data_IF_523694611092
#
_entry.id   IF_523694611092
#
_cell.length_a   1.000
_cell.length_b   1.000
_cell.length_c   1.000
_cell.angle_alpha   90.00
_cell.angle_beta   90.00
_cell.angle_gamma   90.00
#
_symmetry.space_group_name_H-M   'P 1'
#
loop_
_entity.id
_entity.type
_entity.pdbx_description
1 polymer ?
#
# COMPACT_ATOMS: atom_id res chain seq x y z
N UNK A 1 -2.82 11.42 14.09
CA UNK A 1 -1.65 11.16 13.28
C UNK A 1 -0.43 10.10 12.65
N UNK A 2 0.01 9.76 13.98
CA UNK A 2 0.87 8.30 14.28
C UNK A 2 -0.10 7.19 13.40
N UNK A 3 -0.66 6.81 14.01
CA UNK A 3 -1.75 6.04 13.52
C UNK A 3 -2.10 5.82 12.25
N UNK A 4 -2.40 6.94 11.31
CA UNK A 4 -2.46 7.03 10.06
C UNK A 4 -1.23 7.04 9.24
N UNK A 5 -0.25 7.55 10.02
CA UNK A 5 0.92 7.81 9.33
C UNK A 5 2.05 6.22 8.97
N UNK A 6 1.63 5.48 9.66
CA UNK A 6 1.98 3.98 10.17
C UNK A 6 0.54 3.14 10.10
N UNK A 7 0.74 2.01 11.06
CA UNK A 7 0.25 0.80 11.16
C UNK A 7 -0.46 1.41 12.73
N UNK A 8 -0.82 1.67 12.93
CA UNK A 8 -1.54 2.34 14.29
C UNK A 8 -0.29 2.58 14.72
N UNK A 9 -0.34 2.78 16.41
CA UNK A 9 0.66 3.37 17.51
C UNK A 9 -0.05 2.70 18.85
N UNK A 10 1.66 2.88 19.68
CA UNK A 10 1.54 2.16 20.95
C UNK A 10 1.01 3.10 22.16
N UNK A 11 0.94 3.37 23.12
CA UNK A 11 0.69 4.48 24.01
C UNK A 11 2.29 5.04 24.34
N UNK A 12 3.30 4.14 24.93
CA UNK A 12 4.90 4.43 24.60
C UNK A 12 5.38 5.39 23.31
N UNK A 13 5.01 4.61 22.15
CA UNK A 13 5.47 5.58 20.87
C UNK A 13 4.37 6.98 20.94
N UNK A 14 3.26 7.05 21.45
CA UNK A 14 2.85 8.41 21.84
C UNK A 14 3.48 9.23 22.48
N UNK A 15 3.65 8.76 23.85
CA UNK A 15 4.88 9.73 24.88
C UNK A 15 6.09 9.73 23.97
N UNK A 16 6.95 9.44 23.40
CA UNK A 16 8.11 9.63 23.07
C UNK A 16 7.89 10.63 22.02
N UNK A 17 7.16 11.12 21.82
CA UNK A 17 6.78 12.31 20.53
C UNK A 17 5.31 13.26 21.28
N UNK A 18 4.70 12.82 22.11
CA UNK A 18 4.37 13.80 22.62
C UNK A 18 4.69 15.50 23.27
N UNK A 19 4.05 16.25 22.86
CA UNK A 19 5.05 17.85 22.70
C UNK A 19 5.54 18.14 22.11
N UNK A 20 6.40 17.03 21.02
CA UNK A 20 6.99 17.45 19.71
C UNK A 20 5.92 18.34 18.73
N UNK A 21 6.66 19.48 17.65
CA UNK A 21 6.08 19.47 16.78
C UNK A 21 6.25 18.77 15.57
N UNK A 22 5.05 18.54 14.76
CA UNK A 22 4.51 17.05 13.72
C UNK A 22 5.33 17.43 12.59
N UNK A 23 5.71 18.81 12.47
CA UNK A 23 6.33 19.00 10.98
C UNK A 23 8.25 18.79 11.21
N UNK A 24 8.47 18.46 13.00
CA UNK A 24 9.77 18.15 12.94
C UNK A 24 9.89 16.58 12.93
N UNK A 25 8.82 16.01 13.54
CA UNK A 25 8.79 14.37 13.93
C UNK A 25 8.64 14.08 12.37
N UNK A 26 7.33 14.79 11.19
CA UNK A 26 7.15 14.47 10.27
C UNK A 26 8.85 14.72 9.70
N UNK A 27 9.96 15.42 9.18
CA UNK A 27 11.07 15.43 8.75
C UNK A 27 12.27 14.57 9.28
N UNK A 28 12.07 14.07 10.28
CA UNK A 28 12.90 13.27 10.92
C UNK A 28 12.50 11.60 10.37
N UNK A 29 11.20 11.68 10.38
CA UNK A 29 10.81 10.42 10.22
C UNK A 29 10.88 10.18 9.24
N UNK A 30 10.46 10.92 7.29
CA UNK A 30 10.23 11.20 6.35
C UNK A 30 12.05 10.94 5.67
N UNK A 31 12.76 11.59 6.69
CA UNK A 31 14.33 11.54 6.16
C UNK A 31 15.33 10.49 6.43
N UNK A 32 14.56 9.40 7.35
CA UNK A 32 15.14 8.50 8.07
C UNK A 32 15.29 7.45 6.69
N UNK A 33 16.78 6.81 6.47
CA UNK A 33 17.44 5.54 5.84
C UNK A 33 16.21 4.38 6.57
N UNK A 34 14.97 3.91 5.28
CA UNK A 34 14.41 2.89 5.83
C UNK A 34 15.08 1.52 5.95
N UNK A 35 16.37 1.48 4.98
CA UNK A 35 16.87 0.25 5.44
C UNK A 35 17.95 -0.12 6.38
N UNK A 36 17.90 0.95 7.52
CA UNK A 36 18.84 1.29 8.35
C UNK A 36 18.30 1.27 9.86
N UNK A 37 16.75 0.78 9.41
CA UNK A 37 15.87 0.55 10.84
C UNK A 37 16.30 -0.45 11.11
N UNK A 38 15.80 -0.92 12.27
CA UNK A 38 15.80 -2.59 12.78
C UNK A 38 15.64 -3.19 12.61
N UNK A 39 13.97 -3.02 13.03
CA UNK A 39 13.00 -3.98 12.28
C UNK A 39 13.03 -4.12 10.63
N UNK A 40 13.47 -3.56 9.80
CA UNK A 40 14.20 -3.69 8.61
C UNK A 40 15.28 -4.89 8.32
N UNK A 41 16.18 -4.78 9.02
CA UNK A 41 17.22 -5.42 8.97
C UNK A 41 17.30 -6.84 9.50
N UNK A 42 16.12 -7.24 10.53
CA UNK A 42 15.92 -8.02 11.21
C UNK A 42 14.85 -8.94 10.27
N UNK A 43 14.31 -7.96 8.96
CA UNK A 43 13.31 -8.63 8.13
C UNK A 43 13.51 -8.66 6.67
N UNK A 44 14.80 -8.87 5.74
CA UNK A 44 15.25 -8.86 4.87
C UNK A 44 14.23 -9.34 3.85
N UNK A 45 14.20 -8.19 2.47
CA UNK A 45 13.39 -9.02 1.15
C UNK A 45 13.77 -10.14 0.93
N UNK A 46 12.82 -11.08 0.91
CA UNK A 46 13.28 -12.30 -0.13
C UNK A 46 13.86 -12.02 -1.13
N UNK A 47 14.61 -12.80 -2.11
CA UNK A 47 15.23 -12.52 -3.74
C UNK A 47 14.87 -14.13 -3.87
N UNK A 48 13.66 -13.65 -4.35
CA UNK A 48 13.10 -14.68 -5.16
C UNK A 48 13.27 -14.73 -6.56
N UNK A 49 13.81 -16.09 -7.67
CA UNK A 49 14.17 -16.26 -8.65
C UNK A 49 13.36 -16.72 -9.44
N UNK A 50 12.33 -16.35 -10.30
CA UNK A 50 11.68 -17.13 -10.99
C UNK A 50 12.12 -18.29 -12.06
N UNK A 51 11.68 -19.46 -11.72
CA UNK A 51 12.08 -20.80 -12.39
C UNK A 51 12.12 -20.56 -14.06
N UNK A 52 12.82 -21.68 -14.88
CA UNK A 52 12.51 -21.52 -16.12
C UNK A 52 10.69 -22.24 -16.23
N UNK A 53 9.93 -21.18 -17.51
CA UNK A 53 9.20 -21.66 -17.79
C UNK A 53 9.35 -23.48 -18.72
N UNK A 54 8.40 -23.87 -18.02
CA UNK A 54 8.54 -25.82 -18.17
C UNK A 54 7.81 -25.90 -19.71
N UNK A 55 8.37 -26.51 -20.75
CA UNK A 55 7.84 -26.77 -22.40
C UNK A 55 6.59 -26.94 -22.12
N UNK A 56 5.40 -26.64 -23.04
CA UNK A 56 3.93 -27.46 -23.36
C UNK A 56 3.87 -28.71 -23.11
N UNK A 57 5.38 -29.45 -23.85
CA UNK A 57 5.07 -31.00 -23.85
C UNK A 57 5.38 -31.48 -22.46
N UNK A 58 6.16 -30.78 -21.11
CA UNK A 58 6.45 -31.13 -19.70
C UNK A 58 5.24 -31.87 -19.25
N UNK A 59 6.16 -33.46 -18.72
CA UNK A 59 4.92 -33.91 -18.08
C UNK A 59 3.98 -33.37 -16.70
N UNK A 60 3.23 -33.53 -16.65
CA UNK A 60 2.21 -32.90 -15.51
C UNK A 60 3.11 -32.86 -13.82
N UNK A 61 3.96 -34.04 -13.63
CA UNK A 61 4.56 -33.47 -12.39
C UNK A 61 5.52 -32.49 -12.28
N UNK A 62 6.06 -32.13 -12.95
CA UNK A 62 6.83 -30.94 -14.13
C UNK A 62 6.00 -29.67 -13.72
N UNK A 63 5.00 -29.72 -14.39
CA UNK A 63 4.08 -28.43 -14.17
C UNK A 63 3.80 -27.90 -12.76
N UNK A 64 3.41 -29.18 -11.96
CA UNK A 64 2.56 -29.30 -10.70
C UNK A 64 3.97 -28.68 -10.06
N UNK A 65 5.37 -28.81 -9.97
CA UNK A 65 6.53 -28.70 -9.28
C UNK A 65 6.59 -27.08 -9.24
N UNK A 66 6.83 -26.41 -10.93
CA UNK A 66 6.81 -25.50 -11.08
C UNK A 66 5.75 -24.28 -10.59
N UNK A 67 4.81 -24.88 -10.63
CA UNK A 67 3.60 -23.77 -9.96
C UNK A 67 3.30 -24.06 -8.48
N UNK A 68 4.10 -24.90 -7.73
CA UNK A 68 4.37 -24.89 -6.37
C UNK A 68 5.48 -24.15 -5.75
N UNK A 69 6.71 -24.19 -6.88
CA UNK A 69 7.73 -22.99 -6.64
C UNK A 69 7.01 -21.62 -6.29
N UNK A 70 5.86 -21.56 -7.40
CA UNK A 70 5.99 -20.05 -8.04
C UNK A 70 4.86 -19.45 -6.83
N UNK A 71 4.12 -20.65 -6.16
CA UNK A 71 2.95 -20.09 -4.89
C UNK A 71 3.68 -20.41 -4.04
N UNK A 72 4.61 -20.94 -3.31
CA UNK A 72 5.65 -20.74 -2.32
C UNK A 72 6.41 -19.63 -2.30
N UNK A 73 7.16 -19.24 -3.28
CA UNK A 73 7.60 -18.01 -3.52
C UNK A 73 6.66 -16.78 -3.04
N UNK A 74 5.28 -16.68 -3.79
CA UNK A 74 4.37 -15.85 -3.57
C UNK A 74 3.81 -15.63 -1.87
N UNK A 75 3.87 -17.02 -1.11
CA UNK A 75 3.38 -17.01 0.19
C UNK A 75 4.86 -16.70 0.92
N UNK A 76 6.28 -16.50 0.53
CA UNK A 76 6.60 -16.25 1.40
C UNK A 76 6.90 -14.63 1.33
N UNK A 77 7.20 -14.13 0.22
CA UNK A 77 7.05 -12.57 -0.40
C UNK A 77 5.80 -12.01 0.49
N UNK A 78 4.72 -12.27 0.25
CA UNK A 78 3.75 -11.74 1.09
C UNK A 78 3.69 -11.81 3.07
N UNK A 79 3.97 -12.91 3.55
CA UNK A 79 4.42 -13.34 4.78
C UNK A 79 4.98 -12.05 4.98
N UNK A 80 6.98 -12.29 4.43
CA UNK A 80 7.91 -11.21 4.54
C UNK A 80 7.04 -10.13 4.30
N UNK A 81 6.27 -9.01 3.66
CA UNK A 81 6.36 -7.68 3.86
C UNK A 81 4.86 -7.54 5.22
N UNK A 82 4.41 -8.37 5.45
CA UNK A 82 3.63 -8.65 6.61
C UNK A 82 4.69 -8.51 7.55
N UNK A 83 5.42 -9.28 8.19
CA UNK A 83 6.58 -8.96 9.31
C UNK A 83 7.09 -7.47 9.03
N UNK A 84 7.51 -7.41 7.89
CA UNK A 84 8.28 -6.07 7.49
C UNK A 84 7.37 -5.10 8.44
N UNK A 85 6.21 -4.79 8.00
CA UNK A 85 5.75 -3.89 8.61
C UNK A 85 5.08 -4.33 9.83
N UNK A 86 5.22 -5.15 10.59
CA UNK A 86 5.18 -5.42 11.63
C UNK A 86 6.22 -5.00 12.96
N UNK A 87 7.44 -5.24 12.51
CA UNK A 87 8.88 -5.43 12.67
C UNK A 87 9.34 -3.53 12.91
N UNK A 88 9.05 -3.12 11.69
CA UNK A 88 9.96 -1.44 11.79
C UNK A 88 9.52 -0.87 12.85
N UNK A 89 10.60 -0.05 13.09
CA UNK A 89 10.51 1.25 14.00
C UNK A 89 9.64 2.11 14.28
N UNK A 90 10.26 2.67 12.61
CA UNK A 90 9.75 3.35 12.12
C UNK A 90 8.64 3.46 10.49
N UNK A 91 7.58 3.20 10.80
CA UNK A 91 5.93 2.37 9.78
C UNK A 91 5.85 3.40 8.76
N UNK A 92 6.32 4.70 8.82
CA UNK A 92 5.98 5.56 7.39
C UNK A 92 6.13 5.06 6.28
N UNK A 93 7.74 4.47 6.15
CA UNK A 93 7.97 4.11 4.84
C UNK A 93 7.81 2.80 4.38
N UNK A 94 7.04 2.12 5.39
CA UNK A 94 6.14 1.06 5.18
C UNK A 94 4.63 1.14 4.32
N UNK A 95 4.22 2.19 4.96
CA UNK A 95 2.93 2.40 5.09
C UNK A 95 3.01 2.96 3.40
N UNK A 96 3.52 4.06 2.93
CA UNK A 96 3.65 4.95 1.63
C UNK A 96 4.04 3.80 1.25
N UNK A 97 4.72 2.68 0.94
CA UNK A 97 4.86 1.51 -0.03
C UNK A 97 3.79 0.83 -0.64
N UNK A 98 2.94 0.56 0.55
CA UNK A 98 2.01 0.07 0.31
C UNK A 98 0.77 1.31 -0.18
N UNK A 99 0.57 2.36 0.04
CA UNK A 99 0.24 3.08 -0.54
C UNK A 99 0.34 3.57 -1.71
N UNK A 100 1.48 3.92 -2.25
CA UNK A 100 1.83 3.54 -4.03
C UNK A 100 1.70 1.99 -4.54
N UNK A 101 2.02 0.72 -3.86
CA UNK A 101 1.55 -0.79 -4.51
C UNK A 101 -0.17 -0.20 -4.42
N UNK A 102 -0.90 -0.17 -3.82
CA UNK A 102 -2.10 0.71 -3.98
C UNK A 102 -2.62 1.38 -5.06
N UNK A 103 -2.08 2.57 -5.19
CA UNK A 103 -1.89 3.49 -6.38
C UNK A 103 -1.68 3.42 -7.63
N UNK A 104 -0.43 2.31 -8.10
CA UNK A 104 -0.25 1.39 -8.50
C UNK A 104 -0.54 0.00 -8.67
N UNK A 105 -2.21 -0.13 -9.08
CA UNK A 105 -2.47 -1.45 -8.47
C UNK A 105 -1.65 -2.71 -9.62
N UNK A 106 -1.19 -3.58 -9.00
CA UNK A 106 -0.62 -4.68 -9.61
C UNK A 106 -1.22 -5.87 -9.17
N UNK A 107 -1.88 -6.91 -9.42
CA UNK A 107 -2.06 -8.24 -8.94
C UNK A 107 -1.17 -9.58 -9.20
N UNK A 108 -0.76 -10.05 -7.53
CA UNK A 108 0.20 -11.01 -7.65
C UNK A 108 -0.60 -12.90 -8.42
N UNK A 109 -2.01 -12.37 -8.76
CA UNK A 109 -3.13 -13.09 -8.98
C UNK A 109 -2.32 -13.64 -10.96
N UNK A 110 -2.64 -12.50 -11.80
CA UNK A 110 -2.26 -12.73 -12.66
C UNK A 110 -0.46 -12.28 -12.67
N UNK A 111 0.25 -12.07 -12.41
CA UNK A 111 1.94 -12.01 -13.00
C UNK A 111 2.45 -12.82 -11.98
N UNK A 112 1.88 -14.00 -11.25
CA UNK A 112 2.30 -15.11 -10.23
C UNK A 112 3.98 -15.20 -9.93
N UNK A 113 4.75 -14.67 -10.54
CA UNK A 113 6.20 -14.17 -10.17
C UNK A 113 6.55 -13.44 -9.14
N UNK A 114 6.84 -13.79 -7.89
CA UNK A 114 7.44 -13.24 -6.84
C UNK A 114 8.29 -11.90 -7.10
N UNK A 115 9.56 -12.35 -8.39
CA UNK A 115 11.15 -11.92 -8.15
C UNK A 115 10.23 -10.51 -9.11
N UNK A 116 9.16 -10.48 -10.03
CA UNK A 116 8.64 -9.42 -10.45
C UNK A 116 8.30 -8.72 -9.82
N UNK A 117 7.11 -8.80 -8.19
CA UNK A 117 6.27 -8.08 -7.56
C UNK A 117 7.39 -7.74 -6.42
N UNK A 118 8.97 -8.54 -5.77
CA UNK A 118 9.41 -8.03 -5.15
C UNK A 118 10.12 -7.00 -5.66
N UNK A 119 10.74 -6.81 -7.39
CA UNK A 119 11.37 -5.58 -7.83
C UNK A 119 10.32 -4.46 -7.96
N UNK A 120 9.27 -4.71 -8.36
CA UNK A 120 7.98 -3.59 -8.22
C UNK A 120 8.05 -2.78 -7.02
N UNK A 121 7.72 -3.78 -5.93
CA UNK A 121 7.85 -3.35 -3.91
C UNK A 121 9.12 -2.68 -3.89
N UNK A 122 10.76 -3.12 -4.26
CA UNK A 122 11.51 -2.46 -4.36
C UNK A 122 11.62 -1.06 -5.17
N UNK A 123 10.91 -0.71 -6.33
CA UNK A 123 11.40 0.31 -7.07
C UNK A 123 10.63 1.30 -6.31
N UNK A 124 8.60 1.32 -5.92
CA UNK A 124 7.85 1.40 -5.00
C UNK A 124 8.93 2.01 -3.67
N UNK A 125 9.10 1.42 -3.11
CA UNK A 125 10.16 1.50 -1.76
C UNK A 125 11.34 2.56 -2.08
N UNK A 126 12.06 2.63 -2.63
CA UNK A 126 12.99 3.50 -3.30
C UNK A 126 12.34 4.81 -3.72
N UNK A 127 11.05 5.06 -4.72
CA UNK A 127 10.74 6.14 -5.42
C UNK A 127 9.61 6.96 -4.59
N UNK A 128 9.18 6.13 -3.57
CA UNK A 128 8.00 6.99 -2.93
C UNK A 128 7.70 8.15 -1.97
N UNK A 129 9.23 9.12 -1.77
CA UNK A 129 9.23 10.58 -1.37
C UNK A 129 10.14 11.33 -2.40
N UNK A 130 10.44 10.58 -3.69
CA UNK A 130 10.83 11.38 -4.87
C UNK A 130 10.07 12.35 -5.45
N UNK A 131 10.75 12.30 -7.17
CA UNK A 131 9.99 13.29 -7.88
C UNK A 131 8.65 11.65 -8.38
N UNK A 132 7.36 12.52 -8.67
CA UNK A 132 6.01 11.95 -8.89
C UNK A 132 6.64 10.98 -10.72
N UNK A 133 7.39 11.99 -11.30
CA UNK A 133 7.78 11.66 -12.57
C UNK A 133 8.27 10.54 -13.09
N UNK A 134 9.23 10.48 -11.77
CA UNK A 134 10.39 9.25 -11.99
C UNK A 134 9.81 8.10 -11.32
N UNK A 135 9.25 7.92 -10.54
CA UNK A 135 8.00 6.69 -9.79
C UNK A 135 7.24 6.59 -10.93
N UNK A 136 6.38 7.55 -11.73
CA UNK A 136 5.59 7.63 -12.52
C UNK A 136 5.82 6.69 -14.03
N UNK A 137 7.47 6.97 -14.37
CA UNK A 137 7.90 6.63 -15.83
C UNK A 137 8.40 4.91 -15.09
N UNK A 138 9.38 4.90 -13.57
CA UNK A 138 9.49 3.13 -12.95
C UNK A 138 8.25 2.43 -13.40
N UNK A 139 7.28 2.68 -13.43
CA UNK A 139 6.02 2.12 -12.79
C UNK A 139 5.35 1.63 -14.60
N UNK A 140 5.31 2.95 -15.18
CA UNK A 140 4.84 2.68 -16.83
C UNK A 140 6.03 1.42 -17.77
N UNK A 141 7.37 1.14 -16.90
CA UNK A 141 8.02 0.54 -17.59
C UNK A 141 8.44 -0.53 -17.16
N UNK A 142 7.60 -0.94 -16.05
CA UNK A 142 7.59 -1.91 -14.56
C UNK A 142 7.51 -3.38 -15.42
N UNK A 143 7.91 -4.63 -15.30
CA UNK A 143 7.86 -6.06 -15.25
C UNK A 143 6.65 -6.13 -15.20
N UNK A 144 6.20 -6.50 -13.44
CA UNK A 144 5.38 -6.62 -13.26
C UNK A 144 4.34 -6.05 -13.63
N UNK A 145 3.84 -4.79 -13.81
CA UNK A 145 2.68 -3.82 -14.43
C UNK A 145 2.37 -4.30 -16.08
N UNK A 146 3.63 -4.56 -16.72
CA UNK A 146 3.66 -4.76 -17.89
C UNK A 146 2.98 -6.19 -18.16
N UNK A 147 3.10 -7.25 -17.48
CA UNK A 147 2.22 -8.41 -17.41
C UNK A 147 0.66 -8.14 -16.90
N UNK A 148 0.43 -7.61 -15.83
CA UNK A 148 -0.44 -6.96 -15.25
C UNK A 148 -1.48 -6.32 -16.28
N UNK A 149 -1.01 -5.84 -16.93
CA UNK A 149 -2.04 -4.71 -18.34
C UNK A 149 -1.96 -5.31 -19.66
N UNK A 150 -1.26 -6.58 -19.30
CA UNK A 150 -0.87 -6.84 -20.93
C UNK A 150 0.04 -6.37 -22.10
N UNK A 151 0.96 -5.84 -21.14
CA UNK A 151 1.66 -4.90 -22.05
C UNK A 151 2.81 -5.08 -23.06
N UNK A 152 3.43 -6.46 -22.64
CA UNK A 152 3.89 -7.04 -23.30
C UNK A 152 3.46 -8.29 -24.66
N UNK A 153 1.61 -7.56 -24.65
CA UNK A 153 1.51 -8.11 -25.89
C UNK A 153 1.22 -6.84 -27.22
N UNK A 154 1.89 -5.49 -26.19
CA UNK A 154 1.54 -4.20 -27.13
C UNK A 154 2.71 -4.28 -28.37
N UNK A 155 1.98 -4.65 -29.96
CA UNK A 155 3.16 -4.57 -30.50
C UNK A 155 2.26 -3.61 -31.79
N UNK A 156 3.54 -2.89 -32.11
CA UNK A 156 2.79 -2.02 -33.81
C UNK A 156 2.02 -2.51 -34.48
N UNK A 157 1.91 -4.23 -34.85
CA UNK A 157 1.06 -4.57 -36.11
C UNK A 157 -0.32 -4.80 -34.60
N UNK A 158 -0.44 -4.37 -33.82
CA UNK A 158 -1.47 -5.04 -32.79
C UNK A 158 -1.36 -4.08 -31.61
N UNK A 159 -1.45 -2.68 -31.85
CA UNK A 159 -1.68 -1.82 -30.77
C UNK A 159 -2.41 -2.40 -29.19
N UNK A 160 -2.28 -2.29 -27.95
CA UNK A 160 -3.06 -2.47 -26.98
C UNK A 160 -3.02 -1.58 -25.80
N UNK A 161 -4.10 -0.94 -25.78
CA UNK A 161 -4.42 0.51 -25.16
C UNK A 161 -4.07 0.12 -23.66
N UNK A 162 -4.82 -0.94 -23.33
CA UNK A 162 -4.58 -1.37 -21.68
C UNK A 162 -3.76 -0.38 -20.96
N UNK A 163 -2.70 -0.45 -20.91
CA UNK A 163 -1.56 0.60 -20.32
C UNK A 163 -1.82 1.93 -20.01
N UNK A 164 -1.98 2.19 -21.64
CA UNK A 164 -2.25 3.41 -21.84
C UNK A 164 -3.01 4.16 -21.03
N UNK A 165 -4.43 3.45 -21.39
CA UNK A 165 -5.39 3.70 -20.59
C UNK A 165 -5.38 4.22 -19.00
N UNK A 166 -4.91 3.07 -18.44
CA UNK A 166 -4.70 3.17 -16.98
C UNK A 166 -4.19 3.84 -16.50
N UNK A 167 -2.63 4.10 -17.42
CA UNK A 167 -1.96 5.16 -17.21
C UNK A 167 -2.45 6.77 -17.00
N UNK A 168 -3.14 7.30 -18.40
CA UNK A 168 -3.76 8.14 -17.97
C UNK A 168 -5.45 8.51 -16.88
N UNK A 169 -5.98 7.52 -17.10
CA UNK A 169 -7.20 7.10 -16.17
C UNK A 169 -6.96 6.95 -14.88
N UNK A 170 -6.05 6.30 -14.40
CA UNK A 170 -6.17 5.68 -12.85
C UNK A 170 -4.75 6.04 -12.13
N UNK A 171 -3.58 6.40 -12.99
CA UNK A 171 -2.62 6.89 -12.15
C UNK A 171 -2.27 8.02 -12.04
N UNK A 172 -2.50 9.11 -13.25
CA UNK A 172 -2.19 10.32 -13.48
C UNK A 172 -3.13 11.24 -13.37
N UNK A 173 -4.11 10.68 -14.16
CA UNK A 173 -5.13 12.28 -14.29
C UNK A 173 -6.29 12.36 -13.72
N UNK A 174 -6.74 10.78 -13.97
CA UNK A 174 -8.39 10.65 -13.25
C UNK A 174 -9.27 10.58 -14.53
N UNK A 175 -10.37 9.86 -14.03
CA UNK A 175 -11.43 9.27 -14.83
C UNK A 175 -11.87 10.63 -16.02
N UNK A 176 -11.89 10.53 -17.24
CA UNK A 176 -12.65 11.80 -17.54
C UNK A 176 -12.14 12.95 -17.73
N UNK A 177 -10.71 12.97 -17.32
CA UNK A 177 -9.84 14.80 -16.79
C UNK A 177 -9.11 14.60 -18.25
N UNK A 178 -10.12 15.04 -19.77
CA UNK A 178 -9.12 15.88 -20.32
C UNK A 178 -9.11 14.63 -21.58
N UNK A 179 -8.30 13.53 -21.64
CA UNK A 179 -7.38 12.70 -22.56
C UNK A 179 -8.99 12.43 -23.34
N UNK A 180 -8.93 12.16 -24.72
CA UNK A 180 -9.61 11.48 -25.30
C UNK A 180 -9.26 9.83 -25.77
N UNK A 181 -10.06 9.30 -25.97
CA UNK A 181 -9.75 7.81 -26.61
C UNK A 181 -9.32 7.68 -27.98
N UNK A 182 -8.75 8.59 -29.01
CA UNK A 182 -7.24 9.27 -29.59
C UNK A 182 -6.21 9.01 -29.12
N UNK A 183 -5.69 10.04 -27.84
CA UNK A 183 -5.01 9.96 -27.08
C UNK A 183 -4.22 8.44 -26.55
N UNK A 184 -5.76 7.52 -25.67
CA UNK A 184 -5.19 6.53 -25.71
C UNK A 184 -4.52 5.74 -26.35
N UNK A 185 -5.56 5.71 -27.78
CA UNK A 185 -4.68 5.11 -28.96
C UNK A 185 -3.39 5.17 -29.57
N UNK A 186 -3.06 6.51 -29.32
CA UNK A 186 -1.76 7.30 -29.86
C UNK A 186 -0.52 7.09 -29.03
N UNK A 187 -1.14 6.92 -27.35
CA UNK A 187 -0.19 6.69 -26.06
C UNK A 187 0.00 5.07 -25.99
N UNK A 188 -1.08 4.21 -26.51
CA UNK A 188 -0.51 3.05 -26.93
C UNK A 188 0.38 2.65 -28.16
N UNK A 189 0.45 3.28 -28.97
CA UNK A 189 1.35 3.11 -30.07
C UNK A 189 2.48 3.11 -29.33
N UNK A 190 2.72 4.69 -28.45
CA UNK A 190 3.90 5.37 -28.13
C UNK A 190 4.73 4.17 -27.15
N UNK A 191 3.77 3.12 -26.67
CA UNK A 191 4.46 2.14 -25.54
C UNK A 191 4.31 0.21 -25.83
N UNK A 192 4.59 0.69 -27.58
CA UNK A 192 4.47 -0.41 -28.31
C UNK A 192 5.95 -1.69 -28.00
N UNK A 193 6.05 -2.93 -27.90
CA UNK A 193 7.66 -3.50 -28.43
C UNK A 193 7.73 -3.96 -27.19
N UNK A 194 7.81 -3.69 -26.07
CA UNK A 194 8.18 -3.91 -24.67
C UNK A 194 8.00 -5.37 -24.07
N UNK A 195 9.10 -6.17 -24.01
CA UNK A 195 8.57 -7.17 -23.16
C UNK A 195 9.90 -7.46 -21.75
N UNK A 196 9.32 -8.52 -21.02
CA UNK A 196 9.98 -9.01 -19.89
C UNK A 196 11.41 -9.80 -20.32
N UNK A 197 12.31 -9.39 -19.63
CA UNK A 197 13.55 -10.43 -19.37
C UNK A 197 14.45 -10.65 -18.48
N UNK A 198 14.71 -11.44 -17.73
CA UNK A 198 15.10 -12.25 -16.71
C UNK A 198 16.05 -10.67 -15.77
N UNK A 199 15.56 -11.22 -14.65
CA UNK A 199 15.94 -10.23 -13.48
C UNK A 199 14.91 -8.76 -13.36
N UNK A 200 13.44 -8.66 -13.60
CA UNK A 200 12.51 -8.23 -13.53
C UNK A 200 12.37 -6.67 -14.88
N UNK A 201 13.54 -6.93 -15.11
CA UNK A 201 13.58 -5.44 -16.32
C UNK A 201 12.68 -6.10 -17.89
N UNK A 202 12.33 -4.73 -18.49
CA UNK A 202 12.21 -4.77 -19.66
C UNK A 202 12.96 -4.48 -20.81
N UNK A 203 12.73 -4.72 -21.78
CA UNK A 203 13.03 -3.97 -23.29
C UNK A 203 12.28 -4.09 -24.17
N UNK A 204 12.74 -2.90 -25.49
CA UNK A 204 11.91 -2.83 -26.67
C UNK A 204 12.50 -4.08 -27.71
N UNK A 205 11.69 -4.46 -28.14
CA UNK A 205 12.02 -5.04 -29.23
C UNK A 205 11.65 -4.32 -30.35
N UNK A 206 12.92 -3.48 -31.16
CA UNK A 206 12.50 -2.66 -32.02
C UNK A 206 11.44 -2.52 -33.72
N UNK A 207 11.94 -4.30 -33.83
CA UNK A 207 10.73 -4.38 -34.64
C UNK A 207 9.38 -4.45 -34.55
N UNK A 208 9.06 -4.72 -32.75
CA UNK A 208 7.70 -4.52 -32.62
C UNK A 208 7.20 -3.20 -31.92
N UNK A 209 8.09 -1.85 -32.72
CA UNK A 209 7.90 -1.10 -32.04
C UNK A 209 7.39 0.23 -32.99
N UNK A 210 6.75 0.91 -33.01
CA UNK A 210 5.90 1.93 -33.95
C UNK A 210 6.89 3.20 -33.86
N UNK A 211 7.64 3.60 -34.68
CA UNK A 211 8.51 4.64 -34.76
C UNK A 211 7.99 5.73 -35.79
N UNK A 212 6.46 5.28 -36.49
CA UNK A 212 5.59 6.63 -37.19
C UNK A 212 5.31 7.75 -35.72
N UNK A 213 5.02 8.80 -36.40
CA UNK A 213 4.69 9.94 -35.95
C UNK A 213 3.32 9.88 -34.89
N UNK A 214 3.03 9.97 -33.87
CA UNK A 214 1.84 10.05 -32.76
C UNK A 214 1.43 11.48 -32.64
N UNK A 215 0.46 11.40 -31.80
CA UNK A 215 0.04 13.36 -31.55
C UNK A 215 -0.90 12.42 -30.13
N UNK A 216 -0.35 12.90 -29.17
CA UNK A 216 -0.68 13.29 -28.22
C UNK A 216 -0.82 14.06 -27.26
N UNK A 217 -2.11 14.31 -26.83
CA UNK A 217 -2.66 15.99 -25.97
C UNK A 217 -2.30 17.05 -27.09
N UNK A 218 -2.58 17.08 -28.57
CA UNK A 218 -2.24 17.96 -29.79
C UNK A 218 -0.68 17.86 -29.75
N UNK A 219 0.56 17.41 -29.24
CA UNK A 219 1.93 17.14 -29.40
C UNK A 219 1.83 16.47 -30.56
N UNK A 220 2.73 16.60 -31.52
CA UNK A 220 2.55 15.22 -32.43
C UNK A 220 4.36 15.32 -32.48
N UNK A 221 4.77 14.15 -32.18
CA UNK A 221 6.01 13.65 -32.57
C UNK A 221 6.29 12.46 -32.34
N UNK A 222 7.47 11.73 -32.71
CA UNK A 222 8.02 10.12 -32.95
C UNK A 222 7.87 9.87 -31.07
N UNK A 223 7.11 9.83 -30.40
CA UNK A 223 6.52 9.98 -28.74
C UNK A 223 7.13 8.31 -28.66
N UNK A 224 8.49 8.26 -27.67
CA UNK A 224 8.56 6.93 -27.23
C UNK A 224 8.11 6.47 -25.76
N UNK A 225 8.20 6.06 -24.54
CA UNK A 225 7.77 5.84 -23.02
C UNK A 225 7.95 6.85 -22.64
N UNK A 226 9.16 7.23 -22.67
CA UNK A 226 9.26 9.00 -22.44
C UNK A 226 8.93 10.16 -22.28
N UNK A 227 8.81 10.22 -23.18
CA UNK A 227 7.84 11.42 -24.07
C UNK A 227 6.29 10.98 -23.93
N UNK A 228 5.67 10.37 -23.99
CA UNK A 228 4.45 9.82 -23.27
C UNK A 228 4.24 10.02 -21.96
N UNK A 229 4.91 9.61 -21.37
CA UNK A 229 4.65 9.74 -19.70
C UNK A 229 4.57 11.41 -19.90
N UNK A 230 5.54 11.91 -20.24
CA UNK A 230 5.58 13.81 -19.66
C UNK A 230 5.25 14.45 -20.32
N UNK A 231 4.32 14.30 -21.63
CA UNK A 231 3.21 14.54 -22.21
C UNK A 231 1.59 14.70 -21.11
N UNK A 232 1.41 13.18 -20.88
CA UNK A 232 0.73 12.88 -19.85
C UNK A 232 0.75 13.68 -18.64
N UNK A 233 2.24 14.04 -18.08
CA UNK A 233 2.21 14.02 -16.44
C UNK A 233 2.19 15.79 -16.93
N UNK A 234 2.46 16.69 -18.01
CA UNK A 234 2.22 18.06 -17.99
C UNK A 234 0.88 18.57 -17.93
N UNK A 235 -0.56 17.88 -18.39
CA UNK A 235 -1.66 18.08 -18.46
C UNK A 235 -2.03 18.78 -17.30
N UNK A 236 -3.00 19.79 -16.96
CA UNK A 236 -3.11 20.47 -15.59
C UNK A 236 -3.95 19.83 -14.69
N UNK A 237 -4.61 18.88 -15.04
CA UNK A 237 -5.47 17.95 -14.35
C UNK A 237 -4.79 17.15 -13.24
N UNK A 238 -3.04 16.74 -14.11
CA UNK A 238 -2.47 15.52 -13.36
C UNK A 238 -1.86 15.76 -11.87
N UNK A 239 -1.81 17.50 -10.78
CA UNK A 239 -1.06 17.41 -10.03
C UNK A 239 -2.36 17.44 -8.62
N UNK A 240 -3.48 17.73 -9.21
CA UNK A 240 -4.80 17.64 -8.54
C UNK A 240 -5.04 15.99 -8.71
N UNK A 241 -5.26 15.46 -9.21
CA UNK A 241 -5.57 13.73 -9.06
C UNK A 241 -4.23 13.52 -8.39
N UNK A 242 -3.11 13.22 -8.49
CA UNK A 242 -2.16 13.08 -7.35
C UNK A 242 -2.28 13.23 -6.19
N UNK A 243 -2.15 14.73 -6.23
CA UNK A 243 -2.52 14.65 -4.46
C UNK A 243 -4.19 14.63 -3.59
N UNK A 244 -5.38 15.03 -5.02
CA UNK A 244 -5.82 14.17 -4.24
C UNK A 244 -6.42 12.58 -4.04
N UNK A 245 -5.61 11.74 -4.08
CA UNK A 245 -5.59 9.84 -4.38
C UNK A 245 -4.95 10.26 -3.06
N UNK A 246 -3.64 10.74 -2.77
CA UNK A 246 -2.64 10.86 -1.27
C UNK A 246 -3.66 11.09 -0.60
N UNK A 247 -4.42 12.51 -0.26
CA UNK A 247 -5.49 12.74 0.70
C UNK A 247 -6.56 11.30 1.07
N UNK A 248 -6.85 10.68 0.35
CA UNK A 248 -7.68 9.63 0.28
C UNK A 248 -7.14 8.41 0.70
N UNK A 249 -5.88 8.52 0.88
CA UNK A 249 -4.93 7.21 1.15
C UNK A 249 -4.91 7.31 2.18
N UNK A 250 -3.91 8.50 2.89
CA UNK A 250 -3.79 9.30 3.90
C UNK A 250 -4.87 10.07 4.95
N UNK A 251 -5.71 10.77 4.65
CA UNK A 251 -6.67 11.54 5.68
C UNK A 251 -7.49 11.12 6.01
N UNK A 252 -8.67 10.80 5.04
CA UNK A 252 -10.37 10.68 4.40
C UNK A 252 -10.32 9.86 3.25
N UNK A 253 -11.57 9.54 3.69
CA UNK A 253 -12.30 8.55 2.63
C UNK A 253 -12.93 9.23 1.80
N UNK A 254 -13.08 10.36 2.35
CA UNK A 254 -13.88 11.70 1.22
C UNK A 254 -13.12 12.46 0.70
N UNK A 255 -13.28 12.81 -0.97
CA UNK A 255 -12.02 13.84 -1.49
C UNK A 255 -12.07 15.32 -0.57
N UNK A 256 -11.02 15.94 -0.79
CA UNK A 256 -10.06 16.66 -0.15
C UNK A 256 -10.90 18.00 -0.80
N UNK A 257 -11.57 18.93 0.56
CA UNK A 257 -12.22 20.31 -0.21
C UNK A 257 -11.28 20.88 -1.19
N UNK A 258 -11.79 21.93 -2.14
CA UNK A 258 -10.85 22.58 -2.61
C UNK A 258 -9.73 23.44 -2.36
N UNK A 259 -9.67 23.64 -1.46
CA UNK A 259 -9.12 25.50 -0.76
C UNK A 259 -7.67 23.98 0.08
N UNK A 260 -7.90 23.04 0.71
CA UNK A 260 -7.02 21.82 1.20
C UNK A 260 -6.43 21.40 -0.37
N UNK A 261 -6.96 20.61 -1.53
CA UNK A 261 -6.02 20.17 -2.52
C UNK A 261 -5.49 21.38 -2.77
N UNK A 262 -5.54 22.85 -2.86
CA UNK A 262 -4.77 23.79 -3.83
C UNK A 262 -3.52 23.71 -2.78
N UNK A 263 -4.10 23.98 -1.85
CA UNK A 263 -2.62 23.47 -0.91
C UNK A 263 -1.54 22.74 -0.95
N UNK A 264 -2.51 21.25 -1.10
CA UNK A 264 -1.89 20.03 -1.34
C UNK A 264 -0.78 20.14 -2.82
N UNK A 265 -1.49 20.79 -4.11
CA UNK A 265 -0.82 21.14 -5.08
C UNK A 265 0.34 21.74 -5.22
N UNK A 266 0.37 23.06 -4.08
CA UNK A 266 1.36 24.06 -4.06
C UNK A 266 2.60 23.17 -3.46
N UNK A 267 2.17 22.36 -2.59
CA UNK A 267 3.35 21.54 -1.99
C UNK A 267 4.14 20.41 -2.74
N UNK A 268 3.05 20.24 -3.47
CA UNK A 268 3.26 19.09 -4.89
C UNK A 268 4.35 19.54 -5.53
N UNK A 269 4.21 21.11 -6.07
CA UNK A 269 5.06 22.47 -6.92
C UNK A 269 5.09 21.09 -8.42
N UNK A 270 5.83 22.09 -8.99
CA UNK A 270 6.07 21.95 -10.76
C UNK A 270 7.49 20.85 -10.04
N UNK A 271 7.97 20.28 -9.10
CA UNK A 271 8.88 19.02 -9.31
C UNK A 271 8.31 17.56 -8.40
N UNK A 272 7.41 18.04 -8.47
CA UNK A 272 5.59 17.12 -7.99
C UNK A 272 6.68 16.34 -6.96
N UNK A 273 7.18 17.13 -6.13
CA UNK A 273 7.76 16.60 -5.13
C UNK A 273 6.78 15.62 -3.96
N UNK A 274 6.56 14.38 -3.68
CA UNK A 274 6.11 13.44 -2.80
C UNK A 274 6.18 13.28 -1.68
N UNK A 275 7.48 13.58 -0.98
CA UNK A 275 8.11 13.93 0.20
C UNK A 275 7.45 15.72 0.73
N UNK A 276 7.06 16.39 0.13
CA UNK A 276 6.73 17.62 0.56
C UNK A 276 4.90 17.51 0.76
N UNK A 277 4.23 17.05 -0.36
CA UNK A 277 3.07 16.74 -0.69
C UNK A 277 2.54 15.35 0.69
N UNK A 278 3.17 14.41 0.91
CA UNK A 278 3.15 13.70 2.11
C UNK A 278 2.94 14.33 3.17
N UNK A 279 4.03 15.21 3.69
CA UNK A 279 4.29 16.30 4.65
C UNK A 279 3.09 17.25 4.88
N UNK A 280 2.51 17.63 3.62
CA UNK A 280 1.55 18.61 3.99
C UNK A 280 0.24 18.31 4.12
N UNK A 281 0.04 16.93 3.64
CA UNK A 281 -1.33 15.82 4.17
C UNK A 281 -1.63 15.77 5.77
N UNK A 282 -0.25 15.84 6.32
CA UNK A 282 -0.58 15.44 7.77
C UNK A 282 -0.16 16.29 8.22
N UNK A 283 0.20 17.70 7.79
CA UNK A 283 0.06 19.40 8.67
C UNK A 283 -1.20 20.11 8.02
N UNK A 284 -2.19 18.97 7.14
CA UNK A 284 -3.10 20.46 7.06
C UNK A 284 -4.14 20.36 8.21
N UNK A 285 -5.06 21.31 8.77
CA UNK A 285 -5.84 21.62 9.43
C UNK A 285 -6.64 20.28 9.11
N UNK A 286 -7.27 20.24 8.21
CA UNK A 286 -8.63 19.27 7.56
C UNK A 286 -8.15 17.49 7.87
N UNK A 287 -6.84 17.68 8.22
CA UNK A 287 -5.89 16.35 8.73
C UNK A 287 -6.57 16.11 9.81
N UNK A 288 -6.50 17.00 10.79
CA UNK A 288 -6.92 16.47 12.19
C UNK A 288 -8.52 17.16 12.25
N UNK A 289 -8.99 17.70 11.98
CA UNK A 289 -10.32 17.53 11.92
C UNK A 289 -10.98 16.13 11.35
N UNK A 290 -10.39 15.63 10.91
CA UNK A 290 -11.11 13.74 10.40
C UNK A 290 -10.94 13.06 11.05
N UNK A 291 -10.24 12.98 12.40
CA UNK A 291 -9.94 12.41 13.53
C UNK A 291 -10.99 11.84 13.75
N UNK A 292 -10.34 10.11 13.63
CA UNK A 292 -11.53 8.65 13.58
C UNK A 292 -12.39 8.67 13.18
N UNK A 293 -12.62 9.71 12.03
CA UNK A 293 -13.58 9.25 10.76
C UNK A 293 -13.32 8.39 9.51
N UNK A 294 -11.87 8.29 9.30
CA UNK A 294 -11.31 7.11 8.76
C UNK A 294 -11.25 5.86 9.20
N UNK A 295 -12.03 4.69 7.80
CA UNK A 295 -12.02 3.45 8.74
C UNK A 295 -10.97 2.66 8.42
N UNK A 296 -10.58 2.26 9.31
CA UNK A 296 -9.21 1.62 9.27
C UNK A 296 -8.92 0.39 8.35
N UNK A 297 -7.80 -0.15 7.12
CA UNK A 297 -7.94 -0.83 6.33
C UNK A 297 -7.59 -2.24 6.81
N UNK A 298 -8.01 -3.46 6.61
CA UNK A 298 -7.61 -4.48 7.19
C UNK A 298 -5.97 -5.12 7.48
N UNK A 299 -5.82 -4.34 6.64
CA UNK A 299 -3.90 -4.73 7.24
C UNK A 299 -3.41 -3.64 7.92
N UNK A 300 -3.77 -2.30 7.57
CA UNK A 300 -3.25 -1.45 9.12
C UNK A 300 -3.56 -2.15 10.49
N UNK A 301 -5.13 -2.17 10.87
CA UNK A 301 -5.40 -2.95 11.49
C UNK A 301 -4.81 -4.11 12.18
N UNK A 302 -4.86 -5.02 10.91
CA UNK A 302 -3.94 -6.58 11.43
C UNK A 302 -2.52 -5.83 12.17
N UNK A 303 -1.92 -5.54 11.19
CA UNK A 303 -0.30 -4.92 11.52
C UNK A 303 -0.07 -4.17 13.12
N UNK A 304 -1.37 -3.44 13.04
CA UNK A 304 -1.31 -2.41 14.40
C UNK A 304 -1.43 -3.08 15.39
N UNK A 305 -1.90 -3.92 15.52
CA UNK A 305 -2.66 -4.85 16.58
C UNK A 305 -1.58 -6.05 17.00
N UNK A 306 -0.55 -6.55 16.08
CA UNK A 306 0.37 -7.55 16.12
C UNK A 306 1.80 -6.43 16.16
N UNK A 307 1.46 -5.09 16.30
CA UNK A 307 2.95 -4.45 16.71
C UNK A 307 2.53 -3.71 18.03
N UNK A 308 1.17 -3.61 18.28
CA UNK A 308 0.95 -2.99 19.66
C UNK A 308 1.05 -4.18 20.61
N UNK A 309 0.72 -5.69 20.52
CA UNK A 309 1.32 -6.55 20.82
C UNK A 309 2.63 -6.84 21.69
N UNK A 310 3.70 -6.94 20.04
CA UNK A 310 4.49 -7.41 20.30
C UNK A 310 4.79 -8.81 19.66
N UNK A 311 3.56 -9.24 18.90
CA UNK A 311 3.52 -10.21 18.47
C UNK A 311 4.89 -11.31 17.95
N UNK A 312 5.19 -12.49 18.42
CA UNK A 312 6.36 -13.40 17.81
C UNK A 312 5.91 -13.48 16.71
N UNK A 313 6.01 -12.90 14.80
CA UNK A 313 5.87 -13.81 13.95
C UNK A 313 6.70 -14.37 13.22
N UNK A 314 8.19 -14.85 14.43
CA UNK A 314 8.44 -16.34 13.76
C UNK A 314 7.76 -17.16 13.53
N UNK A 315 6.63 -17.78 13.93
CA UNK A 315 6.62 -18.92 13.61
C UNK A 315 5.26 -19.75 12.66
N UNK A 316 5.73 -20.41 12.02
CA UNK A 316 4.80 -20.96 11.10
C UNK A 316 3.33 -20.67 10.97
N UNK A 317 2.49 -21.06 12.34
CA UNK A 317 1.40 -20.73 12.75
C UNK A 317 0.81 -19.21 13.05
N UNK A 318 1.86 -18.13 13.43
CA UNK A 318 1.50 -16.90 12.91
C UNK A 318 1.57 -16.16 12.09
N UNK A 319 2.03 -17.12 11.03
CA UNK A 319 2.49 -16.68 9.62
C UNK A 319 1.17 -16.73 9.22
N UNK A 320 0.58 -17.97 9.50
CA UNK A 320 -0.61 -18.89 8.17
C UNK A 320 -1.70 -17.78 9.02
N UNK A 321 -1.54 -18.01 10.20
CA UNK A 321 -3.15 -16.67 10.97
C UNK A 321 -2.93 -15.44 10.21
N UNK A 322 -1.72 -14.54 10.27
CA UNK A 322 -1.92 -13.24 9.39
C UNK A 322 -2.50 -13.19 7.90
N UNK A 323 -1.92 -14.46 7.36
CA UNK A 323 -2.58 -14.44 5.82
C UNK A 323 -3.86 -15.33 5.80
N UNK A 324 -4.18 -15.84 6.35
CA UNK A 324 -5.87 -16.45 6.50
C UNK A 324 -6.59 -15.24 7.18
N UNK A 325 -6.26 -14.42 7.94
CA UNK A 325 -7.67 -12.70 7.99
C UNK A 325 -7.34 -11.93 7.02
N UNK A 326 -6.13 -11.60 6.06
CA UNK A 326 -6.33 -10.71 5.30
C UNK A 326 -6.18 -11.51 3.49
N UNK A 327 -6.61 -12.75 3.72
CA UNK A 327 -7.69 -13.62 2.46
C UNK A 327 -8.90 -13.37 3.11
N UNK A 328 -9.46 -13.02 4.24
CA UNK A 328 -11.28 -13.58 4.36
C UNK A 328 -11.61 -12.21 4.07
N UNK A 329 -10.53 -11.04 4.77
CA UNK A 329 -10.91 -9.54 4.60
C UNK A 329 -10.46 -9.28 3.19
N UNK A 330 -9.92 -9.89 2.09
CA UNK A 330 -9.72 -9.10 1.23
C UNK A 330 -9.07 -8.13 0.80
N UNK A 331 -7.52 -8.40 1.36
CA UNK A 331 -6.39 -7.23 1.37
C UNK A 331 -5.39 -7.61 1.80
N UNK A 332 -4.64 -8.88 1.19
CA UNK A 332 -3.39 -9.81 1.32
C UNK A 332 -2.28 -8.69 0.49
N UNK A 333 -0.97 -8.41 0.81
CA UNK A 333 -0.16 -7.77 0.12
C UNK A 333 -0.15 -8.44 -1.45
N UNK A 334 0.44 -7.63 -2.11
CA UNK A 334 0.43 -8.21 -3.72
C UNK A 334 -0.95 -8.39 -4.58
N UNK A 335 -1.91 -8.46 -3.63
CA UNK A 335 -3.02 -9.35 -4.31
C UNK A 335 -4.46 -7.87 -4.01
N UNK A 336 -4.30 -6.66 -4.86
CA UNK A 336 -5.18 -5.61 -5.36
C UNK A 336 -6.41 -6.46 -6.04
N UNK A 337 -7.62 -6.04 -5.69
CA UNK A 337 -8.61 -6.39 -6.65
C UNK A 337 -8.69 -6.35 -8.17
N UNK A 338 -8.76 -5.09 -8.23
CA UNK A 338 -8.53 -4.88 -9.36
C UNK A 338 -7.52 -3.55 -9.93
N UNK A 339 -7.51 -3.11 -11.06
CA UNK A 339 -6.18 -2.16 -11.17
C UNK A 339 -6.29 -0.74 -10.80
N UNK A 340 -7.67 -0.64 -9.80
CA UNK A 340 -8.27 0.74 -9.08
C UNK A 340 -7.61 0.39 -7.88
N UNK A 341 -6.97 -0.78 -7.23
CA UNK A 341 -6.77 -0.89 -6.15
C UNK A 341 -7.41 -1.82 -5.42
N UNK A 342 -7.13 -1.53 -3.83
CA UNK A 342 -8.32 -2.11 -2.83
C UNK A 342 -9.54 -1.08 -2.53
N UNK A 343 -10.46 -1.58 -2.27
CA UNK A 343 -11.61 -0.39 -1.61
C UNK A 343 -11.22 0.17 -0.81
N UNK A 344 -12.26 0.67 -0.10
CA UNK A 344 -11.90 1.44 1.20
C UNK A 344 -13.05 2.56 1.53
N UNK A 345 -12.89 2.54 3.20
CA UNK A 345 -14.01 3.00 4.05
C UNK A 345 -15.04 1.83 4.15
N UNK A 346 -16.18 2.31 4.65
CA UNK A 346 -17.12 1.24 5.23
C UNK A 346 -17.21 0.14 4.33
N UNK A 347 -17.01 -0.46 3.61
CA UNK A 347 -16.61 -2.03 2.60
C UNK A 347 -16.03 -3.10 3.78
N UNK A 348 -14.84 -2.15 4.65
CA UNK A 348 -14.68 -2.74 5.99
C UNK A 348 -14.92 -3.71 6.94
N UNK A 349 -15.86 -2.98 6.99
CA UNK A 349 -16.88 -3.37 8.41
C UNK A 349 -18.17 -3.91 7.96
N UNK A 350 -17.93 -5.04 7.03
CA UNK A 350 -18.68 -5.95 6.65
C UNK A 350 -19.06 -7.31 8.17
N UNK A 351 -19.92 -7.97 8.02
CA UNK A 351 -20.48 -9.04 8.75
C UNK A 351 -19.09 -10.26 9.12
N UNK A 352 -18.54 -10.08 7.42
CA UNK A 352 -17.22 -11.47 7.74
C UNK A 352 -15.85 -10.56 7.77
N UNK A 353 -16.17 -9.02 8.27
CA UNK A 353 -14.80 -8.48 8.80
C UNK A 353 -14.60 -8.28 9.90
N UNK A 354 -15.75 -8.42 10.53
CA UNK A 354 -15.71 -8.33 12.04
C UNK A 354 -15.93 -10.19 12.58
N UNK A 355 -16.11 -10.67 11.61
CA UNK A 355 -15.69 -12.43 12.31
C UNK A 355 -14.23 -12.55 12.03
N UNK A 356 -13.78 -12.27 10.82
CA UNK A 356 -12.44 -12.50 10.95
C UNK A 356 -11.09 -11.55 11.59
N UNK A 357 -12.04 -10.57 12.50
CA UNK A 357 -11.35 -9.44 13.37
C UNK A 357 -11.24 -10.20 15.06
N UNK A 358 -12.60 -10.99 15.03
CA UNK A 358 -12.89 -11.83 16.04
C UNK A 358 -11.86 -12.88 16.07
N UNK A 359 -11.61 -13.39 15.35
CA UNK A 359 -10.83 -14.73 14.98
C UNK A 359 -9.62 -14.39 15.56
N UNK A 360 -8.80 -13.37 14.62
CA UNK A 360 -8.13 -13.23 14.84
C UNK A 360 -7.32 -12.46 16.32
N UNK A 361 -8.27 -11.49 16.60
CA UNK A 361 -7.96 -11.27 18.52
C UNK A 361 -7.62 -12.40 19.46
N UNK A 362 -8.72 -13.33 18.78
CA UNK A 362 -8.72 -14.47 19.76
C UNK A 362 -7.24 -15.69 19.47
N UNK A 363 -6.52 -15.37 18.37
CA UNK A 363 -5.71 -16.11 18.02
C UNK A 363 -4.29 -15.15 18.36
N UNK A 364 -4.18 -13.76 18.24
CA UNK A 364 -3.16 -13.21 18.39
C UNK A 364 -2.88 -12.34 19.91
N UNK A 365 -4.06 -12.59 20.58
CA UNK A 365 -3.58 -11.60 21.74
C UNK A 365 -3.07 -12.82 22.68
N UNK A 366 -3.25 -13.92 22.99
CA UNK A 366 -2.72 -14.77 23.54
C UNK A 366 -1.10 -14.78 22.94
N UNK A 367 -0.90 -14.45 21.94
CA UNK A 367 0.53 -14.76 21.58
C UNK A 367 1.58 -13.49 21.88
N UNK A 368 0.88 -12.09 21.97
CA UNK A 368 1.76 -10.82 22.30
C UNK A 368 1.61 -10.97 23.99
N UNK A 369 2.50 -9.71 23.98
CA UNK A 369 2.55 -9.21 25.30
C UNK A 369 1.11 -7.94 25.81
N UNK A 370 0.78 -8.34 26.63
CA UNK A 370 -0.33 -7.75 27.13
C UNK A 370 -0.06 -7.09 29.06
N UNK A 371 1.28 -7.53 29.03
CA UNK A 371 1.39 -7.44 30.41
C UNK A 371 0.85 -6.18 31.00
N UNK A 372 1.38 -4.88 30.29
CA UNK A 372 0.26 -3.53 30.58
C UNK A 372 -1.01 -3.28 31.28
N UNK A 373 -2.27 -4.53 30.73
CA UNK A 373 -3.09 -5.13 31.03
C UNK A 373 -2.89 -5.69 31.96
N UNK A 374 -2.55 -6.98 32.26
CA UNK A 374 -2.39 -7.68 33.41
C UNK A 374 -2.36 -7.04 34.86
N UNK A 375 -1.00 -6.90 34.37
CA UNK A 375 -0.50 -5.86 35.89
C UNK A 375 -1.23 -4.76 36.25
N UNK A 376 -2.31 -3.98 35.48
CA UNK A 376 -2.95 -3.21 35.66
C UNK A 376 -3.83 -3.62 36.82
N UNK A 377 -4.05 -3.00 37.76
CA UNK A 377 -5.60 -2.76 38.82
C UNK A 377 -6.45 -3.26 37.97
N UNK A 378 -7.53 -3.97 38.74
CA UNK A 378 -8.98 -4.48 37.88
C UNK A 378 -9.21 -3.15 37.29
N UNK A 379 -9.79 -1.97 37.86
CA UNK A 379 -9.96 -0.83 37.66
C UNK A 379 -10.18 0.24 36.14
N UNK A 380 -8.73 -0.23 36.33
CA UNK A 380 -7.86 0.68 35.54
C UNK A 380 -7.18 0.08 34.48
N UNK A 381 -7.94 -1.35 34.07
CA UNK A 381 -7.51 -2.46 32.66
C UNK A 381 -7.95 -2.20 31.62
N UNK A 382 -9.52 -0.97 31.54
CA UNK A 382 -9.68 -0.63 30.19
C UNK A 382 -9.34 0.67 30.02
N UNK A 383 -8.62 1.15 30.91
CA UNK A 383 -7.04 2.69 30.56
C UNK A 383 -6.42 2.08 29.92
N UNK A 384 -5.15 0.88 30.42
CA UNK A 384 -3.94 0.05 30.45
C UNK A 384 -4.42 -0.69 28.95
N UNK A 385 -5.26 -0.91 28.37
CA UNK A 385 -5.77 -1.44 27.14
C UNK A 385 -5.87 -0.27 26.16
N UNK A 386 -5.99 1.01 26.64
CA UNK A 386 -6.46 2.10 25.47
C UNK A 386 -4.80 2.59 25.21
N UNK A 387 -4.40 2.42 26.10
CA UNK A 387 -2.73 3.04 26.21
C UNK A 387 -1.91 2.15 25.40
N UNK A 388 -1.84 0.53 25.65
CA UNK A 388 -1.67 -0.71 24.69
C UNK A 388 -1.49 -0.38 23.61
N UNK A 389 -2.83 0.43 23.30
CA UNK A 389 -3.54 0.17 21.59
C UNK A 389 -3.40 1.53 20.71
N UNK A 390 -2.75 2.71 22.07
CA UNK A 390 -2.49 3.95 21.32
C UNK A 390 -3.95 4.69 21.49
N UNK A 391 -4.92 4.08 21.99
CA UNK A 391 -6.23 4.90 22.31
C UNK A 391 -6.09 5.73 23.39
N UNK A 392 -6.18 6.89 22.93
CA UNK A 392 -5.93 8.11 23.86
C UNK A 392 -7.56 8.49 25.13
N UNK A 393 -8.77 8.38 24.77
CA UNK A 393 -10.25 7.64 25.22
C UNK A 393 -11.09 7.06 24.41
N UNK A 394 -11.57 6.49 25.46
CA UNK A 394 -12.94 5.89 25.12
C UNK A 394 -14.30 6.49 25.11
N UNK A 395 -14.62 6.54 24.30
CA UNK A 395 -16.22 6.73 24.39
C UNK A 395 -16.73 5.93 25.37
N UNK A 396 -18.31 6.73 25.65
CA UNK A 396 -19.43 6.35 27.37
C UNK A 396 -19.25 4.82 26.90
N UNK A 397 -20.19 4.80 25.82
CA UNK A 397 -20.71 3.60 25.14
C UNK A 397 -19.40 2.11 25.14
N UNK A 398 -18.32 2.47 24.65
CA UNK A 398 -17.25 1.55 24.49
C UNK A 398 -16.73 1.45 25.77
N UNK A 399 -16.38 2.56 26.95
CA UNK A 399 -15.98 1.90 28.35
C UNK A 399 -16.93 1.24 28.90
N UNK A 400 -17.94 1.25 28.40
CA UNK A 400 -19.14 0.48 29.53
C UNK A 400 -19.42 -1.03 28.98
N UNK A 401 -19.26 -1.45 27.66
CA UNK A 401 -18.96 -2.65 26.81
C UNK A 401 -17.49 -3.05 27.63
N UNK A 402 -16.84 -2.66 27.65
CA UNK A 402 -15.49 -2.97 27.82
C UNK A 402 -15.46 -3.55 29.45
N UNK A 403 -16.16 -2.72 30.55
CA UNK A 403 -15.90 -2.59 31.68
C UNK A 403 -16.36 -4.24 32.26
N UNK A 404 -17.71 -4.70 31.93
CA UNK A 404 -17.57 -6.32 32.28
C UNK A 404 -16.79 -7.28 31.80
N UNK A 405 -15.28 -6.93 31.19
CA UNK A 405 -14.12 -7.83 30.56
C UNK A 405 -13.27 -7.86 31.63
N UNK A 406 -12.66 -6.55 32.74
CA UNK A 406 -11.59 -6.33 33.18
C UNK A 406 -11.18 -7.47 33.72
N UNK A 407 -12.16 -8.12 34.31
CA UNK A 407 -11.69 -9.56 35.43
C UNK A 407 -10.92 -10.17 34.23
N UNK A 408 -10.89 -10.58 32.89
CA UNK A 408 -10.03 -11.44 31.66
C UNK A 408 -9.29 -10.04 30.89
N UNK A 409 -7.80 -10.15 31.56
CA UNK A 409 -7.59 -9.06 30.54
C UNK A 409 -7.16 -9.62 29.36
N UNK A 410 -7.09 -10.72 28.55
CA UNK A 410 -6.86 -11.44 27.22
C UNK A 410 -8.06 -11.12 26.44
N UNK A 411 -9.79 -11.50 27.02
CA UNK A 411 -10.40 -11.01 26.76
C UNK A 411 -11.01 -9.66 26.32
N UNK A 412 -10.51 -9.00 27.36
CA UNK A 412 -10.68 -7.24 27.13
C UNK A 412 -10.06 -6.51 26.05
N UNK A 413 -8.69 -7.27 25.87
CA UNK A 413 -7.64 -6.80 24.83
C UNK A 413 -8.23 -7.30 23.51
N UNK A 414 -9.06 -8.69 23.16
CA UNK A 414 -9.27 -8.95 22.13
C UNK A 414 -10.65 -8.12 21.70
N UNK A 415 -11.43 -7.45 22.77
CA UNK A 415 -12.58 -7.00 22.60
C UNK A 415 -12.11 -5.79 22.14
N UNK A 416 -11.13 -4.62 23.03
CA UNK A 416 -10.49 -3.44 22.39
C UNK A 416 -10.03 -3.25 21.21
N UNK A 417 -9.17 -4.12 20.64
CA UNK A 417 -8.80 -3.86 19.15
C UNK A 417 -10.14 -4.38 18.20
N UNK A 418 -11.95 -4.41 18.86
CA UNK A 418 -12.61 -4.25 17.69
C UNK A 418 -13.22 -3.18 17.97
N UNK A 419 -12.77 -1.87 19.14
CA UNK A 419 -13.97 -1.28 18.68
C UNK A 419 -13.85 -0.43 17.89
N UNK A 420 -14.81 0.65 17.92
CA UNK A 420 -15.23 1.92 16.91
C UNK A 420 -13.89 2.82 17.21
N UNK A 421 -13.10 3.10 18.14
CA UNK A 421 -11.89 3.82 18.37
C UNK A 421 -10.37 3.07 17.82
N UNK A 422 -10.54 2.08 17.61
CA UNK A 422 -9.57 1.06 16.71
C UNK A 422 -9.71 0.54 15.25
N UNK A 423 -11.00 0.87 15.42
CA UNK A 423 -11.38 0.68 13.62
C UNK A 423 -11.53 2.08 13.01
N UNK A 424 -11.40 3.02 13.57
CA UNK A 424 -11.20 4.31 13.08
C UNK A 424 -9.76 5.23 13.38
N UNK A 425 -9.43 5.75 12.43
CA UNK A 425 -8.43 6.65 12.80
C UNK A 425 -8.49 8.03 12.52
#
# INVERSE_FOLDING_TARGET
MLRRAGFGASGPQIDAVVGQDWSVYLDKALNMDPDSDPGALATPMPAPVTPPIPPDSAPLPVRTEFIKVLSGQMLDLGAWWTRRMAAVQEPIHEKLTLVWHNHFATSAEKVLAAELMAAQNQKLRTLKLGDFRELAYAMLIDAAMALWLDAVRNTKAAPNENLSREFMELFTLGHNNGYTEADVKEGARALTGRYVIPGAQTVIAPENHDTAAKTVFGVTGNHDDTAFCDIVLSQPGSPGFVAGKLWRLLASDTPAPPDVLDRLVAAYGPNRDLKALTKAVFLDPAFTASAGSMVTQPIEWLVGMLRSLAVPLGSPDAVAGTNVVLTVMGQRPFFPYDVGGWPRGQVWLSSTSTAARVWAADKFVPMGDISVVQEAAPTDRVDAAGYLLGIGAWSDSTAAALKPLHDNPVRLVAAAVNTPEYLTS
#
